data_IF_115886076015
#
_entry.id   IF_115886076015
#
_cell.length_a   1.000
_cell.length_b   1.000
_cell.length_c   1.000
_cell.angle_alpha   90.00
_cell.angle_beta   90.00
_cell.angle_gamma   90.00
#
_symmetry.space_group_name_H-M   'P 1'
#
loop_
_entity.id
_entity.type
_entity.pdbx_description
1 polymer ?
#
# COMPACT_ATOMS: atom_id res chain seq x y z
N UNK A 1 -0.33 40.78 -7.14
CA UNK A 1 -0.79 39.57 -8.07
C UNK A 1 -0.10 38.32 -7.78
N UNK A 2 -1.00 37.58 -6.88
CA UNK A 2 0.31 36.23 -6.41
C UNK A 2 0.00 34.90 -7.87
N UNK A 3 1.46 34.81 -7.84
CA UNK A 3 1.83 33.82 -8.58
C UNK A 3 0.65 32.74 -8.44
N UNK A 4 0.12 32.20 -9.09
CA UNK A 4 -0.77 30.79 -9.21
C UNK A 4 0.25 29.45 -8.77
N UNK A 5 0.09 29.38 -7.87
CA UNK A 5 0.59 28.10 -7.34
C UNK A 5 0.07 26.65 -8.71
N UNK A 6 1.07 26.05 -9.11
CA UNK A 6 0.94 24.98 -10.16
C UNK A 6 1.33 23.76 -9.59
N UNK A 7 0.49 22.74 -9.57
CA UNK A 7 0.91 21.83 -8.85
C UNK A 7 1.36 20.58 -9.56
N UNK A 8 1.40 21.08 -11.04
CA UNK A 8 1.87 19.45 -11.73
C UNK A 8 3.50 19.84 -12.25
N UNK A 9 4.54 21.63 -11.89
CA UNK A 9 5.58 21.89 -12.22
C UNK A 9 6.51 21.75 -11.26
N UNK A 10 5.91 20.54 -9.91
CA UNK A 10 7.26 20.26 -8.92
C UNK A 10 7.43 18.39 -8.92
N UNK A 11 6.68 17.51 -10.03
CA UNK A 11 7.72 16.28 -10.16
C UNK A 11 8.49 16.45 -11.10
N UNK A 12 9.78 16.68 -10.40
CA UNK A 12 11.40 16.41 -10.83
C UNK A 12 11.49 14.96 -9.95
N UNK A 13 10.80 13.91 -10.64
CA UNK A 13 11.38 13.13 -11.18
C UNK A 13 12.71 12.28 -10.05
N UNK A 14 12.37 11.92 -8.59
CA UNK A 14 13.29 11.40 -8.78
C UNK A 14 13.23 10.02 -9.05
N UNK A 15 13.75 9.75 -10.48
CA UNK A 15 14.13 8.43 -11.20
C UNK A 15 15.36 8.16 -9.80
N UNK A 16 15.03 6.81 -9.05
CA UNK A 16 15.88 6.25 -8.32
C UNK A 16 16.58 5.53 -9.71
N UNK A 17 17.76 6.66 -9.88
CA UNK A 17 18.90 6.06 -10.76
C UNK A 17 18.99 4.80 -10.37
N UNK A 18 18.80 3.60 -10.76
CA UNK A 18 19.15 2.29 -10.56
C UNK A 18 21.03 2.34 -10.61
N UNK A 19 21.97 1.94 -9.98
CA UNK A 19 23.41 2.07 -9.80
C UNK A 19 23.88 1.22 -11.04
N UNK A 20 24.67 1.69 -11.83
CA UNK A 20 25.17 0.88 -12.86
C UNK A 20 26.12 0.25 -12.12
N UNK A 21 26.06 -0.72 -11.95
CA UNK A 21 27.03 -1.71 -10.80
C UNK A 21 26.24 -3.17 -10.26
N UNK A 22 25.15 -3.10 -10.37
CA UNK A 22 24.93 -4.62 -9.47
C UNK A 22 24.64 -5.27 -10.22
N UNK A 23 26.16 -6.35 -10.51
CA UNK A 23 26.67 -7.44 -10.97
C UNK A 23 25.67 -8.67 -10.18
N UNK A 24 24.92 -9.07 -11.02
CA UNK A 24 24.18 -10.15 -11.44
C UNK A 24 23.50 -10.76 -9.92
N UNK A 25 22.47 -10.76 -9.24
CA UNK A 25 21.78 -11.47 -8.48
C UNK A 25 20.93 -12.59 -9.02
N UNK A 26 20.46 -12.60 -10.08
CA UNK A 26 19.95 -13.44 -10.85
C UNK A 26 18.81 -14.59 -10.48
N UNK A 27 19.15 -14.91 -9.01
CA UNK A 27 18.09 -15.85 -8.55
C UNK A 27 18.10 -15.67 -7.27
N UNK A 28 17.99 -14.57 -6.92
CA UNK A 28 16.85 -14.30 -5.81
C UNK A 28 15.52 -14.23 -5.46
N UNK A 29 14.74 -14.93 -4.84
CA UNK A 29 13.36 -15.33 -4.78
C UNK A 29 12.93 -13.57 -4.63
N UNK A 30 11.62 -13.51 -5.38
CA UNK A 30 11.11 -12.08 -5.68
C UNK A 30 9.31 -11.88 -4.73
N UNK A 31 9.21 -11.14 -4.89
CA UNK A 31 8.48 -10.49 -3.79
C UNK A 31 7.12 -9.86 -4.49
N UNK A 32 6.00 -9.72 -4.66
CA UNK A 32 5.16 -9.03 -5.31
C UNK A 32 4.40 -8.70 -3.52
N UNK A 33 3.91 -7.41 -3.25
CA UNK A 33 2.37 -6.68 -2.57
C UNK A 33 1.79 -5.73 -3.07
N UNK A 34 0.97 -6.04 -3.44
CA UNK A 34 -0.67 -5.42 -3.74
C UNK A 34 -1.50 -4.64 -2.50
N UNK A 35 -0.82 -3.23 -2.39
CA UNK A 35 -1.92 -2.54 -0.84
C UNK A 35 -2.86 -1.69 -1.88
N UNK A 36 -3.98 -1.78 -1.09
CA UNK A 36 -5.28 -1.41 -1.23
C UNK A 36 -5.92 -0.70 -0.15
N UNK A 37 -6.77 0.46 0.01
CA UNK A 37 -7.74 0.39 1.44
C UNK A 37 -8.36 -0.34 1.86
N UNK A 38 -8.09 -0.46 3.62
CA UNK A 38 -8.96 -1.29 3.99
C UNK A 38 -10.36 -0.47 4.82
N UNK A 39 -11.03 -1.45 5.19
CA UNK A 39 -12.80 -0.82 5.18
C UNK A 39 -12.69 -1.12 6.96
N UNK A 40 -13.54 -0.46 7.08
CA UNK A 40 -14.03 -0.74 8.76
C UNK A 40 -14.96 -1.35 8.56
N UNK A 41 -15.17 -2.71 9.08
CA UNK A 41 -15.95 -3.67 9.19
C UNK A 41 -17.65 -3.40 9.54
N UNK A 42 -18.72 -3.50 8.87
CA UNK A 42 -20.00 -2.80 8.67
C UNK A 42 -20.57 -3.22 10.22
N UNK A 43 -20.02 -4.43 11.04
CA UNK A 43 -20.45 -4.58 12.59
C UNK A 43 -18.97 -4.50 13.39
N UNK A 44 -17.98 -3.56 13.16
CA UNK A 44 -17.65 -3.04 14.27
C UNK A 44 -18.38 -2.18 14.86
N UNK A 45 -17.66 -1.78 16.07
CA UNK A 45 -18.27 -1.19 16.79
C UNK A 45 -18.49 0.55 16.86
N UNK A 46 -18.94 1.32 16.74
CA UNK A 46 -18.75 2.70 15.78
C UNK A 46 -18.25 3.24 17.21
N UNK A 47 -18.31 3.41 18.66
CA UNK A 47 -17.96 4.20 20.01
C UNK A 47 -16.00 3.50 19.41
N UNK A 48 -15.83 2.58 19.16
CA UNK A 48 -13.96 2.17 18.91
C UNK A 48 -14.19 3.15 17.55
N UNK A 49 -14.39 3.04 17.02
CA UNK A 49 -13.84 4.16 15.29
C UNK A 49 -13.76 5.59 15.72
N UNK A 50 -14.87 5.63 16.63
CA UNK A 50 -14.70 7.16 17.12
C UNK A 50 -13.44 7.47 17.90
N UNK A 51 -13.43 6.94 19.13
CA UNK A 51 -12.25 6.93 20.27
C UNK A 51 -10.83 7.00 18.83
N UNK A 52 -10.73 5.12 18.33
CA UNK A 52 -9.70 5.80 17.56
C UNK A 52 -9.31 6.98 16.99
N UNK A 53 -10.41 7.67 16.02
CA UNK A 53 -10.28 8.45 15.08
C UNK A 53 -10.01 9.85 16.07
N UNK A 54 -10.37 9.93 17.40
CA UNK A 54 -9.73 11.21 18.21
C UNK A 54 -8.66 10.78 18.56
N UNK A 55 -8.36 9.54 18.67
CA UNK A 55 -6.42 9.86 18.97
C UNK A 55 -5.63 9.66 17.91
N UNK A 56 -6.02 9.30 16.61
CA UNK A 56 -5.44 10.13 15.66
C UNK A 56 -5.32 11.47 15.74
N UNK A 57 -6.25 11.94 15.37
CA UNK A 57 -6.05 13.38 15.21
C UNK A 57 -5.52 14.36 16.44
N UNK A 58 -5.62 13.75 17.58
CA UNK A 58 -5.03 14.09 18.50
C UNK A 58 -3.58 14.17 18.70
N UNK A 59 -3.43 12.80 18.04
CA UNK A 59 -1.40 12.54 17.48
C UNK A 59 -1.23 13.18 16.69
N UNK A 60 -1.67 13.58 15.84
CA UNK A 60 -1.39 14.16 14.17
C UNK A 60 -1.01 15.79 14.58
N UNK A 61 -2.08 16.56 15.89
CA UNK A 61 -2.20 17.69 15.67
C UNK A 61 -0.90 17.87 16.92
N UNK A 62 -0.67 16.89 17.92
CA UNK A 62 0.73 17.04 19.11
C UNK A 62 1.86 16.84 18.19
N UNK A 63 2.43 16.17 16.76
CA UNK A 63 3.26 15.57 16.50
C UNK A 63 4.06 14.80 17.40
N UNK A 64 3.29 13.54 17.94
CA UNK A 64 3.67 13.13 18.87
C UNK A 64 3.76 11.22 17.97
N UNK A 65 4.37 10.34 18.58
CA UNK A 65 4.46 8.76 18.16
C UNK A 65 3.13 8.28 18.71
N UNK A 66 2.57 7.32 18.26
CA UNK A 66 1.36 6.52 18.44
C UNK A 66 1.38 5.82 20.39
N UNK A 67 0.31 6.69 20.65
CA UNK A 67 -0.03 6.05 22.16
C UNK A 67 -0.46 4.11 22.10
N UNK A 68 -0.24 3.59 23.44
CA UNK A 68 -0.51 2.23 23.86
C UNK A 68 -1.89 2.01 23.04
N UNK A 69 -2.89 3.19 23.99
CA UNK A 69 -4.01 2.51 23.93
C UNK A 69 -4.67 3.23 22.27
N UNK A 70 -3.99 4.02 21.09
CA UNK A 70 -3.79 3.98 19.68
C UNK A 70 -4.15 2.52 19.53
N UNK A 71 -2.49 2.36 19.48
CA UNK A 71 -2.39 0.89 18.70
C UNK A 71 -2.98 -0.02 19.23
N UNK A 72 -3.85 -0.46 20.45
CA UNK A 72 -4.55 -1.68 20.92
C UNK A 72 -5.62 -1.28 19.98
N UNK A 73 -6.36 -0.31 19.98
CA UNK A 73 -7.62 -0.07 19.21
C UNK A 73 -7.15 0.00 17.19
N UNK A 74 -6.08 0.22 16.97
CA UNK A 74 -5.80 0.13 15.44
C UNK A 74 -5.36 -1.40 15.49
N UNK A 75 -4.74 -1.96 16.21
CA UNK A 75 -4.70 -3.41 16.08
C UNK A 75 -5.72 -4.26 15.91
N UNK A 76 -7.08 -3.89 17.06
CA UNK A 76 -8.00 -4.48 17.45
C UNK A 76 -9.06 -4.20 15.80
N UNK A 77 -9.13 -3.41 15.30
CA UNK A 77 -10.01 -3.04 14.47
C UNK A 77 -9.39 -3.97 12.83
N UNK A 78 -7.79 -3.77 12.97
CA UNK A 78 -7.18 -4.58 11.27
C UNK A 78 -7.87 -6.10 11.73
N UNK A 79 -7.53 -6.54 12.52
CA UNK A 79 -7.61 -7.51 13.03
C UNK A 79 -8.93 -8.27 13.33
N UNK A 80 -10.10 -7.46 13.22
CA UNK A 80 -11.83 -7.90 13.30
C UNK A 80 -11.58 -9.05 12.22
N UNK A 81 -12.86 -10.02 13.10
CA UNK A 81 -13.35 -10.93 11.97
C UNK A 81 -13.86 -10.03 11.00
N UNK A 82 -13.91 -10.90 9.77
CA UNK A 82 -14.60 -9.97 8.68
C UNK A 82 -14.74 -11.27 7.79
N UNK A 83 -15.69 -10.69 6.87
CA UNK A 83 -16.62 -11.92 5.71
C UNK A 83 -16.78 -10.86 4.92
N UNK A 84 -17.28 -11.34 3.29
CA UNK A 84 -17.29 -10.51 2.31
C UNK A 84 -18.62 -9.36 2.47
N UNK A 85 -19.80 -9.86 3.05
CA UNK A 85 -20.57 -8.89 4.01
C UNK A 85 -20.25 -7.88 4.88
N UNK A 86 -19.69 -7.66 5.30
CA UNK A 86 -19.47 -6.78 6.95
C UNK A 86 -18.06 -6.47 6.14
N UNK A 87 -16.96 -6.50 5.27
CA UNK A 87 -15.99 -5.86 4.45
C UNK A 87 -16.05 -6.46 3.00
N UNK A 88 -16.55 -5.52 2.13
CA UNK A 88 -16.36 -5.45 0.93
C UNK A 88 -15.24 -5.29 0.10
N UNK A 89 -14.83 -4.08 1.10
CA UNK A 89 -13.25 -3.77 0.89
C UNK A 89 -12.02 -4.71 0.50
N UNK A 90 -12.23 -5.29 1.94
CA UNK A 90 -10.82 -6.53 1.74
C UNK A 90 -11.50 -7.50 0.58
N UNK A 91 -12.77 -7.75 0.67
CA UNK A 91 -12.97 -8.98 -0.02
C UNK A 91 -12.88 -8.58 -1.81
N UNK A 92 -13.26 -7.55 -2.44
CA UNK A 92 -12.49 -6.68 -3.03
C UNK A 92 -10.92 -6.82 -3.55
N UNK A 93 -10.46 -6.58 -3.18
CA UNK A 93 -8.84 -7.08 -2.63
C UNK A 93 -8.59 -8.07 -3.24
N UNK A 94 -9.34 -9.16 -2.27
CA UNK A 94 -8.45 -10.33 -2.60
C UNK A 94 -8.80 -10.70 -3.53
N UNK A 95 -10.15 -10.10 -4.26
CA UNK A 95 -10.80 -11.23 -5.86
C UNK A 95 -9.65 -10.48 -6.59
N UNK A 96 -9.44 -9.14 -6.57
CA UNK A 96 -8.75 -8.98 -7.71
C UNK A 96 -6.70 -9.83 -7.18
N UNK A 97 -6.29 -9.79 -6.33
CA UNK A 97 -5.45 -10.38 -5.63
C UNK A 97 -4.89 -11.93 -6.05
N UNK A 98 -6.46 -12.73 -6.51
CA UNK A 98 -6.68 -13.94 -6.47
C UNK A 98 -6.14 -14.19 -8.17
N UNK A 99 -7.22 -13.04 -9.29
CA UNK A 99 -6.55 -12.72 -10.64
C UNK A 99 -5.22 -12.37 -10.80
N UNK A 100 -4.81 -11.82 -9.63
CA UNK A 100 -3.41 -11.55 -10.06
C UNK A 100 -2.59 -12.98 -9.63
N UNK A 101 -2.63 -13.76 -8.82
CA UNK A 101 -1.57 -14.45 -8.33
C UNK A 101 -1.40 -15.65 -9.36
N UNK A 102 -1.90 -15.80 -10.21
CA UNK A 102 -1.35 -17.02 -11.36
C UNK A 102 -0.46 -16.34 -12.27
N UNK A 103 -0.08 -14.62 -12.43
CA UNK A 103 0.12 -14.01 -13.21
C UNK A 103 1.94 -14.37 -12.49
N UNK A 104 2.23 -13.81 -11.41
CA UNK A 104 3.69 -13.63 -10.82
C UNK A 104 4.51 -14.15 -10.77
N UNK A 105 4.77 -15.57 -11.95
CA UNK A 105 5.49 -16.17 -12.57
C UNK A 105 6.58 -17.07 -11.23
N UNK A 106 5.98 -17.16 -10.16
CA UNK A 106 6.64 -18.34 -9.09
C UNK A 106 7.51 -17.35 -7.92
N UNK A 107 7.01 -15.99 -8.19
CA UNK A 107 6.55 -14.83 -6.69
C UNK A 107 6.22 -15.45 -5.62
N UNK A 108 6.63 -15.05 -4.77
CA UNK A 108 5.92 -14.53 -3.48
C UNK A 108 4.99 -13.70 -3.58
N UNK A 109 3.57 -13.67 -3.25
CA UNK A 109 2.59 -12.66 -3.39
C UNK A 109 2.01 -12.40 -2.08
N UNK A 110 1.62 -11.40 -1.14
CA UNK A 110 0.57 -10.91 -0.31
C UNK A 110 -0.18 -9.41 -0.73
N UNK A 111 -1.04 -9.47 0.28
CA UNK A 111 -2.06 -8.34 -0.03
C UNK A 111 -1.79 -7.56 1.36
N UNK A 112 -1.82 -6.00 1.28
CA UNK A 112 -1.51 -5.40 2.28
C UNK A 112 -2.74 -4.23 2.58
N UNK A 113 -3.12 -3.68 3.69
CA UNK A 113 -3.75 -2.33 3.94
C UNK A 113 -3.22 -1.09 4.51
N UNK A 114 -3.39 0.08 3.38
CA UNK A 114 -3.32 1.15 4.31
C UNK A 114 -3.78 1.44 5.77
N UNK A 115 -5.03 1.04 5.83
CA UNK A 115 -5.15 1.47 7.42
C UNK A 115 -6.56 0.34 7.84
N UNK A 116 -6.99 0.94 8.68
CA UNK A 116 -8.16 -0.77 9.67
C UNK A 116 -8.21 -1.95 9.06
N UNK A 117 -7.61 -2.20 8.49
CA UNK A 117 -7.29 -4.04 7.79
C UNK A 117 -5.67 -4.61 8.00
N UNK A 118 -5.98 -5.77 8.58
CA UNK A 118 -4.67 -6.63 8.19
C UNK A 118 -4.35 -7.07 6.99
N UNK A 119 -3.47 -7.10 6.74
CA UNK A 119 -2.30 -7.12 7.51
C UNK A 119 -1.79 -5.80 6.45
N UNK A 120 -0.89 -5.27 7.34
CA UNK A 120 -0.08 -3.94 7.23
C UNK A 120 1.06 -4.04 6.22
N UNK A 121 1.48 -3.15 5.36
CA UNK A 121 2.70 -3.38 4.39
C UNK A 121 3.96 -3.45 4.80
N UNK A 122 4.40 -3.53 6.15
CA UNK A 122 4.87 -3.88 7.29
C UNK A 122 4.79 -5.28 7.40
N UNK A 123 4.25 -5.29 8.16
CA UNK A 123 3.73 -7.46 8.42
C UNK A 123 4.19 -8.00 7.24
N UNK A 124 3.55 -7.20 5.55
CA UNK A 124 3.43 -8.26 4.50
C UNK A 124 5.20 -8.26 4.15
N UNK A 125 5.44 -7.26 3.97
CA UNK A 125 7.34 -7.45 3.65
C UNK A 125 8.08 -7.84 5.05
N UNK A 126 7.85 -8.18 6.45
CA UNK A 126 8.35 -9.05 7.37
C UNK A 126 7.82 -10.87 6.68
N UNK A 127 6.71 -10.58 6.20
CA UNK A 127 6.63 -12.20 5.80
C UNK A 127 7.08 -12.83 4.86
N UNK A 128 6.85 -11.84 3.95
CA UNK A 128 7.37 -11.71 2.35
C UNK A 128 9.24 -12.19 2.79
N UNK A 129 9.66 -11.53 3.59
CA UNK A 129 11.19 -11.61 3.66
C UNK A 129 12.00 -13.03 4.91
N UNK A 130 10.48 -13.62 5.77
CA UNK A 130 10.63 -14.21 6.61
C UNK A 130 10.44 -15.76 5.35
N UNK A 131 9.62 -15.60 4.34
CA UNK A 131 9.69 -16.55 2.86
C UNK A 131 11.30 -16.56 2.21
N UNK A 132 12.37 -15.70 2.59
CA UNK A 132 12.93 -15.84 1.33
C UNK A 132 13.08 -14.91 0.23
N UNK A 133 12.01 -13.86 0.35
CA UNK A 133 12.75 -12.81 -0.57
C UNK A 133 13.10 -12.25 -0.09
N UNK A 134 14.26 -11.79 -1.46
CA UNK A 134 15.37 -10.96 -1.40
C UNK A 134 15.45 -9.58 -2.12
N UNK A 135 14.21 -9.51 -2.45
CA UNK A 135 13.40 -8.43 -3.74
C UNK A 135 11.86 -8.08 -3.48
N UNK A 136 11.38 -7.27 -3.33
CA UNK A 136 9.91 -6.96 -3.07
C UNK A 136 9.43 -5.93 -4.14
N UNK A 137 8.96 -6.04 -4.67
CA UNK A 137 7.96 -4.95 -5.41
C UNK A 137 6.33 -4.38 -4.85
N UNK A 138 6.79 -3.72 -4.06
CA UNK A 138 5.19 -3.30 -3.61
C UNK A 138 4.28 -1.96 -4.83
N UNK A 139 2.96 -3.12 -5.06
CA UNK A 139 2.14 -2.02 -6.09
C UNK A 139 0.63 -1.47 -5.26
N UNK A 140 0.14 -0.33 -6.00
CA UNK A 140 -1.06 -0.06 -4.98
C UNK A 140 -2.07 -0.27 -5.91
N UNK A 141 -3.38 0.15 -5.40
CA UNK A 141 -4.86 0.43 -6.05
C UNK A 141 -5.07 1.23 -6.18
N UNK A 142 -4.29 2.90 -5.82
CA UNK A 142 -4.32 3.67 -6.38
C UNK A 142 -3.69 4.25 -7.49
N UNK A 143 -4.62 4.36 -8.52
CA UNK A 143 -4.02 4.62 -9.94
C UNK A 143 -3.55 5.57 -10.31
N UNK A 144 -4.17 6.76 -9.62
CA UNK A 144 -4.03 8.37 -10.03
C UNK A 144 -2.93 9.03 -9.12
N UNK A 145 -2.40 9.93 -9.25
CA UNK A 145 -2.10 11.20 -8.53
C UNK A 145 -2.76 11.65 -7.59
N UNK A 146 -3.00 12.10 -6.28
CA UNK A 146 -3.37 13.22 -5.15
C UNK A 146 -3.59 12.76 -4.39
N UNK A 147 -3.16 11.57 -3.94
CA UNK A 147 -4.25 10.79 -2.90
C UNK A 147 -2.83 10.43 -1.62
N UNK A 148 -3.24 10.65 -0.16
CA UNK A 148 -1.73 10.75 0.91
C UNK A 148 -1.27 9.32 0.78
N UNK A 149 -1.83 8.07 1.25
CA UNK A 149 -1.51 6.98 1.16
C UNK A 149 -0.61 6.58 -0.15
N UNK A 150 -0.76 6.84 -1.58
CA UNK A 150 0.36 6.49 -2.17
C UNK A 150 1.46 7.54 -2.17
N UNK A 151 1.06 8.64 -2.24
CA UNK A 151 2.41 9.72 -2.41
C UNK A 151 3.17 10.20 -1.04
N UNK A 152 2.50 9.76 0.07
CA UNK A 152 3.55 9.77 1.21
C UNK A 152 3.94 8.56 1.99
N UNK A 153 3.07 8.41 2.51
CA UNK A 153 2.61 7.16 3.31
C UNK A 153 2.96 5.71 2.88
N UNK A 154 3.00 5.17 2.09
CA UNK A 154 3.54 4.02 1.29
C UNK A 154 4.80 4.48 1.50
N UNK A 155 5.32 5.31 0.46
CA UNK A 155 7.07 5.90 0.67
C UNK A 155 8.24 5.86 2.36
N UNK A 156 6.90 6.44 3.01
CA UNK A 156 7.51 6.89 4.03
C UNK A 156 7.71 5.32 4.77
N UNK A 157 6.82 4.40 4.51
CA UNK A 157 6.78 3.09 5.47
C UNK A 157 7.97 2.12 4.76
N UNK A 158 7.93 2.66 3.28
CA UNK A 158 9.59 1.81 2.90
C UNK A 158 10.44 2.76 2.66
N UNK A 159 10.59 3.76 3.55
CA UNK A 159 11.87 4.09 3.88
C UNK A 159 12.56 3.81 4.92
N UNK A 160 11.57 3.44 6.19
CA UNK A 160 11.84 2.57 7.43
C UNK A 160 11.99 1.32 7.05
N UNK A 161 11.42 0.36 6.20
CA UNK A 161 11.68 -0.98 5.97
C UNK A 161 13.12 -1.23 5.41
N UNK A 162 13.55 -0.41 4.43
CA UNK A 162 14.65 0.06 4.15
C UNK A 162 16.10 -0.29 5.29
N UNK A 163 15.90 0.93 5.89
CA UNK A 163 16.60 1.10 7.33
C UNK A 163 16.62 -0.14 7.73
N UNK A 164 15.51 -0.67 8.01
CA UNK A 164 15.49 -1.94 9.06
C UNK A 164 16.10 -2.88 7.99
N UNK A 165 15.90 -3.18 6.86
CA UNK A 165 16.48 -4.33 5.75
C UNK A 165 17.41 -4.56 4.66
N UNK A 166 18.61 -3.42 5.05
CA UNK A 166 19.54 -3.00 3.81
C UNK A 166 19.58 -4.07 2.93
N UNK A 167 19.60 -5.66 2.99
CA UNK A 167 19.77 -6.78 2.61
C UNK A 167 18.78 -7.12 1.47
N UNK A 168 17.53 -6.34 1.84
CA UNK A 168 15.72 -6.49 1.29
C UNK A 168 16.26 -5.12 0.04
N UNK A 169 15.89 -5.79 -1.35
CA UNK A 169 15.90 -4.57 -2.70
C UNK A 169 14.35 -4.57 -2.60
N UNK A 170 13.97 -3.39 -1.90
CA UNK A 170 12.42 -2.54 -1.94
C UNK A 170 12.34 -1.48 -2.97
N UNK A 171 11.65 -2.00 -3.77
CA UNK A 171 10.71 -1.26 -4.99
C UNK A 171 9.22 -0.97 -4.76
N UNK A 172 8.78 0.42 -5.20
CA UNK A 172 7.76 1.05 -4.93
C UNK A 172 7.11 1.37 -6.72
N UNK A 173 6.63 0.63 -7.14
CA UNK A 173 5.80 0.53 -8.65
C UNK A 173 4.71 1.63 -8.53
N UNK A 174 5.63 3.15 -8.30
CA UNK A 174 3.95 4.29 -8.88
C UNK A 174 5.32 5.34 -8.83
N UNK A 175 4.61 6.07 -9.51
CA UNK A 175 3.40 6.06 -10.15
C UNK A 175 2.82 5.50 -11.51
N UNK A 176 1.73 5.21 -11.91
CA UNK A 176 1.06 4.78 -12.79
C UNK A 176 1.23 5.32 -13.77
N UNK A 177 2.04 4.91 -15.43
CA UNK A 177 1.43 5.32 -16.56
C UNK A 177 0.12 5.93 -16.52
N UNK A 178 -0.37 7.28 -17.28
CA UNK A 178 -1.91 7.17 -17.40
C UNK A 178 -2.35 7.06 -18.67
N UNK A 179 -1.84 6.92 -19.77
CA UNK A 179 -2.09 6.63 -20.63
C UNK A 179 -2.22 4.72 -20.47
N UNK A 180 -1.20 4.10 -19.84
CA UNK A 180 -2.00 2.72 -20.11
C UNK A 180 -3.16 2.36 -18.88
N UNK A 181 -3.17 3.14 -18.06
CA UNK A 181 -4.60 3.40 -16.91
C UNK A 181 -5.58 3.53 -17.82
N UNK A 182 -5.60 4.84 -18.59
CA UNK A 182 -6.60 5.25 -19.91
C UNK A 182 -7.04 3.99 -20.75
N UNK A 183 -6.30 3.47 -20.93
CA UNK A 183 -6.45 2.21 -22.15
C UNK A 183 -6.92 1.39 -21.38
N UNK A 184 -6.95 0.73 -20.44
CA UNK A 184 -7.27 -0.25 -19.22
C UNK A 184 -9.26 -0.01 -19.27
N UNK A 185 -9.18 1.77 -19.12
CA UNK A 185 -10.95 2.51 -18.80
C UNK A 185 -11.48 2.28 -20.09
N UNK A 186 -10.57 2.35 -21.28
CA UNK A 186 -11.72 2.34 -22.55
C UNK A 186 -11.82 1.04 -23.04
N UNK A 187 -11.15 0.10 -22.62
CA UNK A 187 -11.52 -1.24 -22.94
C UNK A 187 -12.43 -1.80 -22.31
N UNK A 188 -12.21 -1.15 -21.27
CA UNK A 188 -13.60 -1.64 -20.39
C UNK A 188 -15.34 -0.84 -20.73
N UNK A 189 -15.03 0.19 -21.00
CA UNK A 189 -16.75 0.83 -21.79
C UNK A 189 -16.71 0.47 -22.51
N UNK A 190 -16.15 -0.18 -23.46
CA UNK A 190 -15.98 -0.70 -25.02
C UNK A 190 -16.78 -1.41 -24.64
N UNK A 191 -16.75 -2.49 -24.17
CA UNK A 191 -17.75 -3.62 -23.31
C UNK A 191 -19.37 -2.91 -23.34
N UNK A 192 -19.74 -2.34 -22.77
CA UNK A 192 -20.84 -2.13 -23.02
C UNK A 192 -20.96 -0.22 -23.94
N UNK A 193 -20.66 -0.36 -25.32
CA UNK A 193 -20.90 0.66 -26.05
C UNK A 193 -21.33 -0.16 -27.30
#
# INVERSE_FOLDING_TARGET
RAKRFDPFQTYHLIIVHLPEGAQDKKNGKKGIILVGHGGIPKDYPGELVTKLKRLEAQRRAAGQPMSAEELELDTKIRTWPRTPATDPYKAGLEALASHMKPMVNGALFAVAYNEFCGPTLHQAVEDLIRQGAQSITVVSTMFTPGGSHSEYEIPEELAELREKHPGITLTYAWPYNLTQVSSMLMDHINKFA
#
